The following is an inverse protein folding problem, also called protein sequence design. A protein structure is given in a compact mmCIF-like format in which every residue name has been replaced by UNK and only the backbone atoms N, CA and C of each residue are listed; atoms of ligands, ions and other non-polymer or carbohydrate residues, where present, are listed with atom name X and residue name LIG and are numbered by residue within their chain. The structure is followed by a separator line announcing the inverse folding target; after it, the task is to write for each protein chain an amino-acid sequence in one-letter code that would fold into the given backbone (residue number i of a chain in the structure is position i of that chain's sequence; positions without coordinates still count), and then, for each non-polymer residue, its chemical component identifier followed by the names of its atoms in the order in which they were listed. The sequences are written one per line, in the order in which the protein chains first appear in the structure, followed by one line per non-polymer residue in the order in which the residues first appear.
data_IF_009432138293
#
_entry.id   IF_009432138293
#
_cell.length_a   1.000
_cell.length_b   1.000
_cell.length_c   1.000
_cell.angle_alpha   90.00
_cell.angle_beta   90.00
_cell.angle_gamma   90.00
#
_symmetry.space_group_name_H-M   'P 1'
#
loop_
_entity.id
_entity.type
_entity.pdbx_description
1 polymer ?
#
# COMPACT_ATOMS: atom_id res chain seq x y z
N UNK A 1 -12.78 6.97 -20.49
CA UNK A 1 -13.37 7.61 -19.08
C UNK A 1 -13.92 8.70 -19.41
N UNK A 2 -14.01 9.91 -20.39
CA UNK A 2 -15.00 10.51 -20.79
C UNK A 2 -16.25 10.28 -21.00
N UNK A 3 -16.32 9.01 -22.14
CA UNK A 3 -17.41 8.50 -22.64
C UNK A 3 -18.09 7.53 -21.08
N UNK A 4 -17.41 6.65 -20.19
CA UNK A 4 -18.61 6.39 -19.60
C UNK A 4 -18.96 7.57 -18.32
N UNK A 5 -18.10 8.80 -18.16
CA UNK A 5 -18.69 9.78 -17.67
C UNK A 5 -20.20 10.75 -18.16
N UNK A 6 -19.76 10.65 -19.57
CA UNK A 6 -20.70 11.29 -20.07
C UNK A 6 -21.83 10.28 -19.64
N UNK A 7 -22.25 8.91 -19.36
CA UNK A 7 -23.14 8.25 -19.41
C UNK A 7 -23.93 7.94 -18.05
N UNK A 8 -23.37 8.62 -17.00
CA UNK A 8 -23.35 8.91 -15.66
C UNK A 8 -24.47 10.31 -15.62
N UNK A 9 -23.36 11.05 -16.22
CA UNK A 9 -24.21 12.74 -16.35
C UNK A 9 -25.35 12.69 -16.75
N UNK A 10 -25.16 11.99 -18.13
CA UNK A 10 -26.94 12.32 -18.43
C UNK A 10 -28.06 11.02 -17.86
N UNK A 11 -27.79 10.56 -17.37
CA UNK A 11 -28.62 9.05 -16.28
C UNK A 11 -29.12 10.34 -15.13
N UNK A 12 -28.35 11.01 -15.05
CA UNK A 12 -28.66 11.65 -13.54
C UNK A 12 -27.83 11.37 -12.21
N UNK A 13 -27.03 9.87 -12.40
CA UNK A 13 -26.26 8.98 -11.73
C UNK A 13 -25.05 8.72 -11.62
N UNK A 14 -24.92 9.40 -10.01
CA UNK A 14 -23.56 9.76 -9.65
C UNK A 14 -22.60 8.28 -9.89
N UNK A 15 -21.46 8.16 -10.12
CA UNK A 15 -20.48 6.98 -10.16
C UNK A 15 -20.79 6.08 -8.79
N UNK A 16 -20.60 6.75 -7.53
CA UNK A 16 -20.99 6.61 -6.22
C UNK A 16 -21.88 5.67 -5.65
N UNK A 17 -22.98 6.44 -6.42
CA UNK A 17 -24.49 5.21 -6.22
C UNK A 17 -24.70 4.43 -7.30
N UNK A 18 -23.68 4.70 -8.46
CA UNK A 18 -23.96 2.88 -9.24
C UNK A 18 -23.47 2.05 -8.98
N UNK A 19 -21.95 2.69 -8.25
CA UNK A 19 -21.14 1.42 -7.45
C UNK A 19 -21.76 0.72 -5.98
N UNK A 20 -22.75 1.84 -5.34
CA UNK A 20 -23.32 1.25 -4.50
C UNK A 20 -24.67 0.61 -4.44
N UNK A 21 -25.16 0.58 -6.03
CA UNK A 21 -26.49 0.02 -6.40
C UNK A 21 -26.14 -1.45 -6.82
N UNK A 22 -24.77 -1.65 -7.31
CA UNK A 22 -23.74 -3.03 -7.98
C UNK A 22 -23.68 -3.80 -6.37
N UNK A 23 -23.14 -3.10 -5.35
CA UNK A 23 -23.14 -3.25 -4.11
C UNK A 23 -24.17 -4.47 -3.60
N UNK A 24 -25.59 -3.52 -3.22
CA UNK A 24 -26.34 -4.34 -3.06
C UNK A 24 -27.16 -5.05 -3.98
N UNK A 25 -26.90 -5.31 -5.29
CA UNK A 25 -27.33 -6.14 -6.22
C UNK A 25 -26.70 -7.38 -6.07
N UNK A 26 -25.47 -7.36 -6.12
CA UNK A 26 -24.38 -8.58 -5.96
C UNK A 26 -24.37 -9.45 -4.91
N UNK A 27 -24.93 -8.16 -3.54
CA UNK A 27 -25.26 -8.91 -1.95
C UNK A 27 -26.33 -9.45 -2.19
N UNK A 28 -27.48 -9.39 -2.88
CA UNK A 28 -28.55 -10.05 -3.07
C UNK A 28 -28.17 -11.32 -3.95
N UNK A 29 -27.25 -11.52 -4.55
CA UNK A 29 -27.43 -12.47 -5.46
C UNK A 29 -26.32 -13.46 -4.20
N UNK A 30 -25.43 -12.86 -3.85
CA UNK A 30 -24.72 -13.98 -2.91
C UNK A 30 -25.53 -14.31 -1.76
N UNK A 31 -26.93 -13.73 -1.78
CA UNK A 31 -27.93 -14.84 -0.65
C UNK A 31 -28.51 -15.29 -1.35
N UNK A 32 -28.26 -16.05 -2.16
CA UNK A 32 -29.72 -16.50 -3.29
C UNK A 32 -30.79 -15.91 -3.72
N UNK A 33 -30.53 -14.38 -3.89
CA UNK A 33 -32.10 -14.08 -4.24
C UNK A 33 -33.34 -13.91 -3.52
N UNK A 34 -32.68 -13.86 -1.85
CA UNK A 34 -33.30 -13.91 -0.89
C UNK A 34 -34.35 -12.40 -0.51
N UNK A 35 -35.38 -12.28 -0.50
CA UNK A 35 -36.81 -10.88 0.60
C UNK A 35 -36.97 -10.24 -0.91
N UNK A 36 -36.83 -9.04 -1.22
CA UNK A 36 -37.83 -7.91 -2.00
C UNK A 36 -36.61 -7.65 -2.87
N UNK A 37 -37.11 -7.89 -4.30
CA UNK A 37 -36.09 -7.71 -5.09
C UNK A 37 -35.66 -5.84 -4.95
N UNK A 38 -34.44 -5.76 -4.81
CA UNK A 38 -33.79 -4.01 -5.02
C UNK A 38 -33.92 -3.62 -6.85
N UNK A 39 -35.16 -3.20 -7.24
CA UNK A 39 -35.46 -2.83 -8.60
C UNK A 39 -34.95 -1.47 -8.93
N UNK A 40 -34.81 -0.45 -8.08
CA UNK A 40 -34.25 0.40 -7.93
C UNK A 40 -32.58 0.59 -8.08
N UNK A 41 -31.98 -0.33 -7.20
CA UNK A 41 -30.58 -0.63 -7.86
C UNK A 41 -30.40 -1.19 -8.73
N UNK A 42 -31.48 -2.30 -9.48
CA UNK A 42 -31.08 -2.89 -10.47
C UNK A 42 -31.11 -1.87 -11.94
N UNK A 43 -32.26 -0.99 -11.73
CA UNK A 43 -31.97 0.21 -12.98
C UNK A 43 -30.92 0.80 -12.87
N UNK A 44 -30.14 1.30 -11.64
CA UNK A 44 -29.49 2.20 -11.81
C UNK A 44 -27.76 1.33 -12.46
N UNK A 45 -27.73 -0.13 -12.18
CA UNK A 45 -26.88 -1.09 -12.51
C UNK A 45 -26.59 -0.79 -14.16
N UNK A 46 -28.01 -1.06 -14.38
CA UNK A 46 -27.76 -0.86 -15.79
C UNK A 46 -27.24 0.33 -16.28
N UNK A 47 -27.18 1.69 -15.78
CA UNK A 47 -26.13 2.58 -16.42
C UNK A 47 -24.98 2.38 -15.57
N UNK A 48 -24.37 1.67 -15.02
CA UNK A 48 -22.83 1.10 -14.78
C UNK A 48 -22.34 0.23 -15.86
N UNK A 49 -23.36 -0.57 -16.35
CA UNK A 49 -23.02 -1.58 -17.81
C UNK A 49 -23.01 -0.63 -18.98
N UNK A 50 -24.06 0.41 -19.54
CA UNK A 50 -23.84 1.25 -20.35
C UNK A 50 -22.88 2.33 -20.23
N UNK A 51 -22.17 2.66 -19.11
CA UNK A 51 -21.14 3.41 -18.85
C UNK A 51 -19.98 2.43 -19.03
N UNK A 52 -19.93 1.33 -18.90
CA UNK A 52 -18.66 0.30 -18.89
C UNK A 52 -18.61 0.28 -20.39
N UNK A 53 -19.81 -0.15 -21.39
CA UNK A 53 -19.56 -0.08 -22.98
C UNK A 53 -19.75 0.64 -23.45
N UNK A 54 -19.73 1.99 -22.70
CA UNK A 54 -19.33 3.40 -23.61
C UNK A 54 -17.97 3.59 -23.46
N UNK A 55 -17.32 3.08 -22.15
CA UNK A 55 -15.85 3.34 -22.52
C UNK A 55 -14.94 2.08 -23.28
N UNK A 56 -15.45 0.68 -23.57
CA UNK A 56 -15.08 -0.08 -24.36
C UNK A 56 -15.39 0.21 -25.90
N UNK A 57 -16.57 0.89 -26.13
CA UNK A 57 -16.55 1.75 -27.85
C UNK A 57 -15.63 2.77 -28.08
N UNK A 58 -15.25 3.93 -26.72
CA UNK A 58 -14.17 4.55 -27.05
C UNK A 58 -12.21 4.44 -26.72
N UNK A 59 -12.74 3.28 -26.29
CA UNK A 59 -11.02 2.86 -26.10
C UNK A 59 -10.63 2.20 -27.11
N UNK A 60 -11.73 1.33 -27.86
CA UNK A 60 -11.58 0.04 -28.75
C UNK A 60 -12.12 0.76 -30.34
N UNK A 61 -12.24 2.38 -30.08
CA UNK A 61 -12.51 2.78 -31.64
C UNK A 61 -11.94 2.17 -32.66
N UNK A 62 -12.28 1.59 -34.22
CA UNK A 62 -11.27 1.23 -34.79
C UNK A 62 -10.69 -0.05 -34.65
N UNK A 63 -11.40 -1.07 -33.71
CA UNK A 63 -10.26 -2.12 -33.24
C UNK A 63 -11.14 -3.04 -34.57
N UNK A 64 -10.59 -4.18 -34.64
CA UNK A 64 -11.76 -5.16 -35.40
C UNK A 64 -12.06 -6.29 -34.06
N UNK A 65 -13.80 -6.36 -34.82
CA UNK A 65 -14.74 -7.08 -33.77
C UNK A 65 -14.34 -7.95 -33.22
N UNK A 66 -13.30 -8.87 -33.49
CA UNK A 66 -13.20 -10.25 -32.42
C UNK A 66 -12.03 -9.65 -31.62
N UNK A 67 -11.49 -8.47 -31.06
CA UNK A 67 -10.39 -7.95 -31.03
C UNK A 67 -10.86 -7.02 -29.42
N UNK A 68 -12.33 -6.23 -29.64
CA UNK A 68 -12.79 -5.99 -28.25
C UNK A 68 -13.20 -6.67 -27.33
N UNK A 69 -12.91 -6.41 -26.78
CA UNK A 69 -13.41 -6.97 -25.04
C UNK A 69 -14.74 -6.65 -25.08
N UNK A 70 -15.39 -7.61 -23.96
CA UNK A 70 -17.17 -7.68 -23.79
C UNK A 70 -17.26 -6.36 -22.98
N UNK A 71 -16.21 -5.70 -21.77
CA UNK A 71 -16.00 -4.90 -20.75
C UNK A 71 -14.81 -4.19 -20.46
N UNK A 72 -15.32 -3.15 -19.72
CA UNK A 72 -13.99 -2.16 -20.18
C UNK A 72 -13.65 -2.51 -18.47
N UNK A 73 -14.35 -3.22 -17.45
CA UNK A 73 -14.16 -3.79 -16.07
C UNK A 73 -13.95 -2.71 -15.66
N UNK A 74 -14.71 -1.66 -15.27
CA UNK A 74 -14.71 -0.28 -15.01
C UNK A 74 -14.91 -0.31 -13.01
N UNK A 75 -13.99 0.17 -12.84
CA UNK A 75 -14.13 0.30 -11.53
C UNK A 75 -14.47 1.80 -10.73
N UNK A 76 -14.99 1.75 -9.63
CA UNK A 76 -14.88 3.11 -8.72
C UNK A 76 -13.61 3.47 -8.06
N UNK A 77 -13.01 4.00 -8.78
CA UNK A 77 -11.79 4.27 -8.07
C UNK A 77 -11.76 5.35 -7.34
N UNK A 78 -12.39 6.05 -6.10
CA UNK A 78 -11.99 7.17 -5.15
C UNK A 78 -10.91 7.34 -5.83
N UNK A 79 -10.15 8.54 -6.02
CA UNK A 79 -8.87 8.92 -6.04
C UNK A 79 -8.24 8.94 -5.20
N UNK A 80 -7.25 7.35 -4.89
CA UNK A 80 -6.32 7.72 -3.82
C UNK A 80 -5.72 8.40 -3.72
N UNK A 81 -5.56 9.01 -2.59
CA UNK A 81 -4.76 10.14 -2.32
C UNK A 81 -3.27 10.02 -3.15
N UNK A 82 -2.59 8.61 -3.38
CA UNK A 82 -1.44 8.68 -4.42
C UNK A 82 -1.73 9.77 -5.81
N UNK A 83 -2.83 10.28 -6.35
CA UNK A 83 -2.83 11.37 -7.44
C UNK A 83 -3.19 12.81 -7.14
N UNK A 84 -3.16 13.26 -6.20
CA UNK A 84 -3.10 14.36 -5.44
C UNK A 84 -1.76 14.85 -4.37
N UNK A 85 -0.63 14.45 -4.80
CA UNK A 85 0.26 15.33 -4.12
C UNK A 85 0.53 16.36 -4.58
N UNK A 86 0.16 17.36 -3.84
CA UNK A 86 0.34 18.87 -3.61
C UNK A 86 2.12 19.50 -4.15
N UNK A 87 2.83 18.41 -4.01
CA UNK A 87 4.03 19.24 -3.89
C UNK A 87 5.48 17.66 -4.32
N UNK A 88 6.22 17.63 -4.55
CA UNK A 88 7.11 16.57 -4.94
C UNK A 88 7.89 16.02 -3.07
N UNK A 89 7.72 16.65 -2.18
CA UNK A 89 8.25 16.43 -1.47
C UNK A 89 6.89 15.35 -0.33
N UNK A 90 5.97 15.64 -1.08
CA UNK A 90 4.60 14.72 -0.18
C UNK A 90 4.42 13.34 -1.15
N UNK A 91 5.00 13.85 -2.59
CA UNK A 91 5.28 12.52 -2.89
C UNK A 91 6.57 11.31 -2.75
N UNK A 92 7.32 12.06 -1.97
CA UNK A 92 8.91 11.20 -1.62
C UNK A 92 8.42 10.83 -0.48
N UNK A 93 8.18 11.96 0.91
CA UNK A 93 7.63 11.13 1.84
C UNK A 93 6.47 9.77 2.01
N UNK A 94 5.37 9.80 0.87
CA UNK A 94 4.56 8.64 0.73
C UNK A 94 5.18 7.71 0.08
N UNK A 95 6.33 7.75 -1.01
CA UNK A 95 6.83 6.32 -1.36
C UNK A 95 8.32 5.76 0.13
N UNK A 96 8.48 6.77 0.42
CA UNK A 96 8.90 6.32 1.52
C UNK A 96 8.46 5.63 2.67
N UNK A 97 7.05 5.90 2.89
CA UNK A 97 6.31 4.92 3.97
C UNK A 97 6.08 4.17 3.49
N UNK A 98 5.84 3.78 2.26
CA UNK A 98 5.41 2.67 1.40
C UNK A 98 6.14 1.66 0.93
N UNK A 99 7.50 2.53 0.80
CA UNK A 99 8.54 1.61 0.30
C UNK A 99 9.60 0.66 2.05
N UNK A 100 9.26 1.23 2.84
CA UNK A 100 9.72 1.08 4.40
C UNK A 100 10.46 -0.15 4.50
N UNK A 101 9.89 -1.32 4.77
CA UNK A 101 10.44 -2.96 4.61
C UNK A 101 10.91 -2.64 3.32
N UNK A 102 11.19 -2.54 1.78
CA UNK A 102 11.86 -2.70 0.97
C UNK A 102 13.56 -2.04 1.09
N UNK A 103 12.90 -0.95 1.84
CA UNK A 103 14.32 -0.22 2.03
C UNK A 103 14.97 -0.96 3.23
N UNK A 104 14.61 -1.61 4.63
CA UNK A 104 15.48 -2.22 5.36
C UNK A 104 15.65 -3.27 4.74
N UNK A 105 14.64 -3.95 4.10
CA UNK A 105 15.74 -5.21 3.32
C UNK A 105 16.99 -4.92 2.67
N UNK A 106 16.97 -3.75 1.65
CA UNK A 106 18.26 -3.48 0.90
C UNK A 106 19.02 -2.89 1.79
N UNK A 107 18.83 -2.82 2.91
CA UNK A 107 20.00 -2.02 3.88
C UNK A 107 20.74 -3.59 4.39
N UNK A 108 19.96 -4.28 4.68
CA UNK A 108 20.26 -5.41 5.47
C UNK A 108 21.00 -6.62 4.34
N UNK A 109 20.67 -6.44 3.22
CA UNK A 109 21.58 -7.29 2.21
C UNK A 109 22.80 -6.83 1.81
N UNK A 110 23.13 -5.28 1.72
CA UNK A 110 24.01 -4.37 1.57
C UNK A 110 25.09 -4.74 3.10
N UNK A 111 24.67 -5.33 3.90
CA UNK A 111 25.54 -5.64 5.53
C UNK A 111 25.16 -4.29 6.63
N UNK A 112 24.50 -3.46 6.20
CA UNK A 112 23.88 -2.76 7.28
C UNK A 112 23.28 -3.67 8.58
N UNK A 113 23.45 -3.11 9.34
CA UNK A 113 22.66 -4.08 10.57
C UNK A 113 22.78 -5.32 11.00
N UNK A 114 24.30 -5.85 11.02
CA UNK A 114 24.96 -7.14 11.29
C UNK A 114 26.11 -7.30 12.35
N UNK A 115 25.78 -6.46 13.31
CA UNK A 115 26.59 -6.53 14.23
C UNK A 115 26.33 -6.60 15.90
N UNK A 116 24.81 -7.29 15.70
CA UNK A 116 24.75 -7.99 16.84
C UNK A 116 23.87 -7.04 18.21
N UNK A 117 23.81 -5.82 17.25
CA UNK A 117 23.18 -5.01 18.22
C UNK A 117 21.50 -5.03 19.11
N UNK A 118 20.90 -4.42 19.79
CA UNK A 118 19.71 -4.83 19.76
C UNK A 118 18.54 -4.36 18.91
N UNK A 119 19.19 -3.08 18.03
CA UNK A 119 18.39 -2.78 16.51
C UNK A 119 18.71 -3.24 15.98
N UNK A 120 20.14 -4.61 15.62
CA UNK A 120 19.97 -4.99 14.18
C UNK A 120 18.96 -6.12 14.48
N UNK A 121 18.79 -7.09 15.53
CA UNK A 121 17.73 -7.60 16.06
C UNK A 121 16.16 -7.29 15.45
N UNK A 122 16.19 -6.18 15.74
CA UNK A 122 14.81 -5.38 15.62
C UNK A 122 15.03 -5.12 13.50
N UNK A 123 15.73 -4.86 13.16
CA UNK A 123 15.53 -5.09 11.53
C UNK A 123 15.95 -6.41 11.00
N UNK A 124 16.30 -7.30 11.50
CA UNK A 124 16.02 -8.55 11.28
C UNK A 124 14.39 -8.96 11.32
N UNK A 125 14.09 -8.97 12.53
CA UNK A 125 12.65 -9.01 12.94
C UNK A 125 11.70 -8.39 12.08
N UNK A 126 11.70 -6.97 11.54
CA UNK A 126 11.23 -6.61 10.67
C UNK A 126 11.54 -7.26 8.88
N UNK A 127 12.69 -7.54 8.82
CA UNK A 127 12.87 -8.08 7.74
C UNK A 127 11.55 -9.08 6.80
N UNK A 128 10.76 -9.75 7.53
CA UNK A 128 10.01 -10.19 7.48
C UNK A 128 8.32 -9.94 8.00
N UNK A 129 8.00 -8.82 7.90
CA UNK A 129 7.21 -7.65 8.28
C UNK A 129 6.07 -8.54 9.32
N UNK A 130 6.09 -7.60 10.45
CA UNK A 130 5.02 -8.01 11.32
C UNK A 130 5.57 -6.73 12.31
N UNK A 131 5.10 -5.56 12.32
CA UNK A 131 5.47 -4.80 13.29
C UNK A 131 4.67 -4.83 14.25
N UNK A 132 3.18 -5.32 14.30
CA UNK A 132 2.18 -5.35 15.55
C UNK A 132 2.70 -6.13 16.18
N UNK A 133 3.95 -7.05 16.12
CA UNK A 133 4.50 -8.30 17.24
C UNK A 133 5.84 -7.47 17.62
N UNK A 134 6.43 -6.40 17.27
CA UNK A 134 7.26 -5.31 18.03
C UNK A 134 6.28 -4.87 19.75
N UNK A 135 7.59 -5.76 20.83
CA UNK A 135 7.23 -4.87 21.91
C UNK A 135 7.64 -3.23 21.88
N UNK A 136 7.20 -2.69 23.06
CA UNK A 136 7.39 -0.89 22.96
C UNK A 136 8.66 -1.05 23.04
N UNK A 137 9.86 -1.47 23.40
CA UNK A 137 11.19 -1.13 23.59
C UNK A 137 11.97 -1.61 22.15
N UNK A 138 11.00 -2.76 21.35
CA UNK A 138 11.88 -2.71 19.97
C UNK A 138 11.01 -1.80 18.85
N UNK A 139 10.07 -1.22 18.97
CA UNK A 139 9.71 -0.36 18.05
C UNK A 139 9.66 1.12 18.74
N UNK A 140 10.72 1.66 20.21
CA UNK A 140 11.39 2.56 20.09
C UNK A 140 12.56 2.42 19.80
N UNK A 141 13.41 1.43 19.63
CA UNK A 141 14.48 0.93 18.65
C UNK A 141 14.36 1.39 17.47
N UNK A 142 13.18 0.58 17.11
CA UNK A 142 13.06 1.22 15.45
C UNK A 142 13.14 2.75 15.35
N UNK A 143 12.52 3.58 15.80
CA UNK A 143 11.75 4.82 15.83
C UNK A 143 12.77 5.77 15.90
N UNK A 144 13.80 5.47 16.95
CA UNK A 144 15.05 6.06 17.52
C UNK A 144 16.56 6.03 16.74
N UNK A 145 16.63 4.76 16.26
CA UNK A 145 17.96 4.04 15.87
C UNK A 145 17.62 3.58 13.97
N UNK A 146 16.44 3.08 13.68
CA UNK A 146 16.58 2.26 12.42
C UNK A 146 15.91 3.30 11.61
N UNK A 147 14.88 3.62 12.00
CA UNK A 147 14.11 4.92 10.47
C UNK A 147 14.95 6.37 10.17
N UNK A 148 15.51 6.67 11.35
CA UNK A 148 16.11 8.02 10.87
C UNK A 148 17.89 7.26 9.98
N UNK A 149 17.97 6.28 9.73
CA UNK A 149 18.91 5.63 8.97
C UNK A 149 18.61 4.91 7.69
N UNK A 150 17.24 4.79 7.78
CA UNK A 150 16.17 4.77 6.48
C UNK A 150 15.59 5.97 5.71
N UNK A 151 15.60 7.11 6.66
CA UNK A 151 15.07 8.34 5.93
C UNK A 151 16.39 8.88 5.30
N UNK A 152 17.92 8.52 5.96
CA UNK A 152 18.89 8.93 4.99
C UNK A 152 18.97 8.11 4.16
N UNK A 153 19.12 7.10 3.71
CA UNK A 153 18.99 5.99 2.84
C UNK A 153 18.56 6.66 1.50
N UNK A 154 17.08 6.50 1.91
CA UNK A 154 16.33 7.06 1.15
C UNK A 154 15.90 8.61 0.49
N UNK A 155 16.77 9.21 1.33
CA UNK A 155 16.78 10.73 0.94
C UNK A 155 17.63 11.23 0.25
N UNK A 156 18.79 11.18 0.85
CA UNK A 156 20.24 11.68 1.20
C UNK A 156 21.49 10.45 0.88
N UNK A 157 20.96 9.36 -0.08
CA UNK A 157 21.96 8.47 -0.37
C UNK A 157 23.59 7.95 -0.02
N UNK A 158 24.25 8.98 -0.55
CA UNK A 158 25.33 9.79 -0.80
C UNK A 158 26.12 10.10 0.57
N UNK A 159 24.92 10.55 1.65
CA UNK A 159 25.54 11.12 3.16
C UNK A 159 25.45 9.39 3.72
N UNK A 160 24.73 8.17 3.59
CA UNK A 160 24.50 7.41 4.52
C UNK A 160 25.29 6.92 5.38
N UNK A 161 26.87 6.25 4.41
CA UNK A 161 27.81 5.83 5.22
C UNK A 161 28.57 6.61 6.77
N UNK A 162 28.33 8.11 5.91
CA UNK A 162 29.12 8.96 7.52
C UNK A 162 27.64 9.12 8.52
N UNK A 163 26.41 9.18 7.86
CA UNK A 163 25.68 9.07 9.01
C UNK A 163 25.43 7.97 9.76
N UNK A 164 25.45 6.75 9.65
CA UNK A 164 25.42 5.24 9.80
C UNK A 164 26.99 5.38 10.69
N UNK A 165 27.88 5.69 10.29
CA UNK A 165 28.84 5.35 11.56
C UNK A 165 28.81 6.72 12.68
N UNK A 166 28.35 7.56 12.31
CA UNK A 166 28.04 8.66 13.52
C UNK A 166 27.20 7.90 14.37
N UNK A 167 25.81 7.70 14.16
CA UNK A 167 25.32 6.96 14.92
C UNK A 167 25.32 6.03 15.49
N UNK A 168 25.85 5.13 14.95
CA UNK A 168 26.38 3.71 15.46
C UNK A 168 27.46 4.14 16.49
N UNK A 169 28.41 5.60 16.61
CA UNK A 169 28.96 5.67 17.45
C UNK A 169 28.15 5.74 18.95
N UNK A 170 27.37 6.78 18.38
CA UNK A 170 26.90 7.93 19.46
C UNK A 170 25.27 6.86 20.13
N UNK A 171 24.90 5.68 19.71
CA UNK A 171 24.26 4.37 20.52
C UNK A 171 24.92 3.88 21.57
N UNK A 172 24.61 3.71 22.34
CA UNK A 172 25.39 2.58 23.43
C UNK A 172 24.96 1.61 23.30
N UNK A 173 26.64 0.60 22.92
CA UNK A 173 26.11 -0.55 22.46
C UNK A 173 26.28 -1.68 24.01
N UNK A 174 24.43 -1.64 24.07
CA UNK A 174 24.91 -2.79 25.52
C UNK A 174 25.22 -4.11 25.04
N UNK A 175 26.30 -4.37 25.53
CA UNK A 175 26.95 -5.68 25.67
C UNK A 175 26.11 -6.60 26.10
N UNK A 176 25.20 -7.77 25.67
CA UNK A 176 24.65 -9.05 26.24
C UNK A 176 25.27 -9.15 27.27
N UNK A 177 24.77 -9.30 28.48
CA UNK A 177 24.77 -9.89 29.51
C UNK A 177 25.69 -11.41 29.35
N UNK A 178 27.34 -11.44 29.58
CA UNK A 178 27.50 -12.44 29.49
C UNK A 178 27.29 -13.94 30.82
N UNK A 179 26.86 -13.22 31.64
CA UNK A 179 26.12 -14.04 32.77
C UNK A 179 25.41 -14.97 32.13
N UNK A 180 24.59 -14.44 31.00
CA UNK A 180 23.55 -15.79 30.26
C UNK A 180 23.74 -16.87 29.59
N UNK A 181 25.16 -16.73 29.44
CA UNK A 181 26.29 -18.29 28.78
C UNK A 181 26.16 -19.63 30.21
N UNK A 182 26.38 -18.85 31.11
CA UNK A 182 26.76 -20.51 32.25
C UNK A 182 25.84 -20.66 32.77
N UNK A 183 24.60 -21.19 32.00
CA UNK A 183 23.54 -22.12 32.36
C UNK A 183 23.55 -23.21 31.06
N UNK A 184 23.92 -23.36 30.65
CA UNK A 184 24.83 -24.98 29.71
C UNK A 184 26.30 -25.18 30.03
N UNK A 185 27.13 -24.75 30.73
CA UNK A 185 28.02 -25.82 31.46
C UNK A 185 27.76 -26.07 32.50
N UNK A 186 27.67 -27.89 32.31
CA UNK A 186 27.53 -28.25 33.64
C UNK A 186 28.92 -29.24 33.22
#
# INVERSE_FOLDING_TARGET
MLAAQEVFDKAGVTPDEAATARFVVEGWDIRGFVGKVPEAELAICTVWDEADQAAVQACCAGWATDKVPNSAELELVQEPQRFRFTSEKERSEWLFQTANAGILEEMCEEGYFDDGRPEDKVAFLLDDWDFDRLTEEQRRLYDERIYPLMRVWFFERERFEGEYVRHRAEWPCDKPDDRQLNLFAA
#
